data_IF_039106863872
#
_entry.id   IF_039106863872
#
_cell.length_a   1.000
_cell.length_b   1.000
_cell.length_c   1.000
_cell.angle_alpha   90.00
_cell.angle_beta   90.00
_cell.angle_gamma   90.00
#
_symmetry.space_group_name_H-M   'P 1'
#
loop_
_entity.id
_entity.type
_entity.pdbx_description
1 polymer ?
#
# COMPACT_ATOMS: atom_id res chain seq x y z
N UNK A 1 -11.08 6.30 -21.40
CA UNK A 1 -10.32 7.41 -20.65
C UNK A 1 -9.65 6.81 -19.49
N UNK A 2 -8.17 6.93 -19.06
CA UNK A 2 -7.40 6.46 -17.82
C UNK A 2 -8.25 6.73 -16.49
N UNK A 3 -8.22 5.58 -15.71
CA UNK A 3 -8.94 5.84 -14.37
C UNK A 3 -7.33 5.97 -12.81
N UNK A 4 -7.72 6.23 -12.19
CA UNK A 4 -6.72 6.55 -11.23
C UNK A 4 -7.49 6.27 -9.62
N UNK A 5 -7.56 5.20 -9.16
CA UNK A 5 -8.11 5.09 -7.28
C UNK A 5 -7.25 5.48 -6.57
N UNK A 6 -7.55 5.89 -5.48
CA UNK A 6 -6.67 5.98 -4.37
C UNK A 6 -7.28 5.01 -3.37
N UNK A 7 -6.72 3.79 -2.44
CA UNK A 7 -7.59 2.96 -1.37
C UNK A 7 -6.84 3.03 -0.61
N UNK A 8 -7.92 3.25 0.67
CA UNK A 8 -7.18 3.36 2.02
C UNK A 8 -8.65 2.17 2.49
N UNK A 9 -7.42 0.99 2.29
CA UNK A 9 -7.85 -0.59 3.01
C UNK A 9 -8.01 -0.64 4.50
N UNK A 10 -6.80 -0.08 5.28
CA UNK A 10 -7.18 -0.34 6.34
C UNK A 10 -7.67 1.26 7.30
N UNK A 11 -8.02 1.93 6.61
CA UNK A 11 -8.47 3.18 6.60
C UNK A 11 -7.32 4.26 7.39
N UNK A 12 -7.45 4.73 8.46
CA UNK A 12 -6.05 5.64 9.24
C UNK A 12 -5.25 4.74 9.75
N UNK A 13 -5.77 3.17 10.25
CA UNK A 13 -5.07 2.14 11.68
C UNK A 13 -3.59 2.05 10.74
N UNK A 14 -2.63 2.23 11.55
CA UNK A 14 -0.92 2.17 11.51
C UNK A 14 -0.44 1.39 12.66
N UNK A 15 0.50 0.59 12.32
CA UNK A 15 1.65 0.23 13.03
C UNK A 15 2.76 0.50 13.52
N UNK A 16 2.43 2.63 13.08
CA UNK A 16 3.87 3.47 13.10
C UNK A 16 2.92 4.22 13.85
N UNK A 17 3.91 5.25 14.77
CA UNK A 17 3.07 6.37 15.42
C UNK A 17 4.25 7.86 14.93
N UNK A 18 4.60 7.75 13.52
CA UNK A 18 5.30 8.75 12.99
C UNK A 18 4.92 10.39 13.50
N UNK A 19 6.09 10.80 14.23
CA UNK A 19 5.40 12.48 15.09
C UNK A 19 4.64 13.39 13.79
N UNK A 20 5.18 13.40 12.42
CA UNK A 20 4.40 14.62 11.79
C UNK A 20 3.41 13.88 10.79
N UNK A 21 2.92 12.42 10.93
CA UNK A 21 1.67 12.23 10.23
C UNK A 21 0.23 12.60 10.56
N UNK A 22 0.04 13.45 9.91
CA UNK A 22 -1.12 14.30 10.12
C UNK A 22 -2.44 13.12 10.04
N UNK A 23 -2.55 11.92 9.35
CA UNK A 23 -3.40 10.98 8.71
C UNK A 23 -3.06 10.00 10.89
N UNK A 24 -2.73 10.55 11.74
CA UNK A 24 -2.82 10.23 13.41
C UNK A 24 -3.56 10.96 13.72
N UNK A 25 -2.90 12.37 13.77
CA UNK A 25 -3.80 13.43 14.31
C UNK A 25 -5.70 13.61 13.97
N UNK A 26 -6.08 12.96 12.67
CA UNK A 26 -6.98 12.95 11.61
C UNK A 26 -7.57 11.76 12.27
N UNK A 27 -7.46 10.41 12.88
CA UNK A 27 -7.80 9.35 13.33
C UNK A 27 -8.04 10.25 14.85
N UNK A 28 -7.46 10.49 15.78
CA UNK A 28 -7.61 11.15 17.20
C UNK A 28 -8.81 11.86 17.12
N UNK A 29 -8.60 12.63 16.24
CA UNK A 29 -10.03 13.62 15.46
C UNK A 29 -11.38 13.31 15.46
N UNK A 30 -11.10 12.14 14.67
CA UNK A 30 -12.44 11.38 14.49
C UNK A 30 -13.58 11.56 14.90
N UNK A 31 -14.78 12.26 14.35
CA UNK A 31 -16.11 11.86 15.15
C UNK A 31 -17.06 11.00 14.29
N UNK A 32 -17.58 9.95 14.76
CA UNK A 32 -18.12 8.69 13.96
C UNK A 32 -17.38 7.45 14.05
N UNK A 33 -17.83 6.71 12.96
CA UNK A 33 -17.46 5.09 13.00
C UNK A 33 -15.98 5.18 13.38
N UNK A 34 -15.17 4.17 14.08
CA UNK A 34 -13.79 3.73 14.29
C UNK A 34 -13.58 3.58 12.56
N UNK A 35 -11.96 3.83 12.46
CA UNK A 35 -11.12 3.31 11.51
C UNK A 35 -11.30 1.62 11.34
N UNK A 36 -11.79 1.43 10.68
CA UNK A 36 -11.78 -0.09 9.85
C UNK A 36 -11.12 -1.08 8.67
N UNK A 37 -11.11 -2.01 8.54
CA UNK A 37 -10.76 -2.86 7.20
C UNK A 37 -11.63 -2.58 6.51
N UNK A 38 -11.34 -2.24 5.34
CA UNK A 38 -12.12 -2.55 4.20
C UNK A 38 -12.89 -4.28 3.84
N UNK A 39 -13.68 -4.31 3.79
CA UNK A 39 -14.47 -5.46 3.22
C UNK A 39 -14.65 -6.23 1.90
N UNK A 40 -14.77 -7.09 1.79
CA UNK A 40 -14.59 -7.88 0.13
C UNK A 40 -15.51 -7.37 -0.69
N UNK A 41 -16.49 -7.09 -0.48
CA UNK A 41 -17.91 -6.18 -0.81
C UNK A 41 -17.78 -5.50 -1.14
N UNK A 42 -16.89 -4.57 -0.59
CA UNK A 42 -16.92 -2.96 -0.40
C UNK A 42 -15.34 -3.02 -1.71
N UNK A 43 -14.25 -3.97 -1.49
CA UNK A 43 -12.77 -3.85 -2.43
C UNK A 43 -13.57 -4.24 -3.70
N UNK A 44 -14.70 -5.55 -4.01
CA UNK A 44 -14.84 -6.08 -5.36
C UNK A 44 -16.07 -4.97 -5.87
N UNK A 45 -16.59 -4.08 -4.72
CA UNK A 45 -17.40 -2.76 -6.28
C UNK A 45 -16.19 -1.54 -6.54
N UNK A 46 -15.08 -1.53 -5.72
CA UNK A 46 -14.20 -0.55 -6.07
C UNK A 46 -14.04 -1.10 -7.60
N UNK A 47 -13.47 -2.11 -7.14
CA UNK A 47 -12.56 -2.80 -8.47
C UNK A 47 -13.39 -2.71 -9.69
N UNK A 48 -14.47 -3.52 -9.38
CA UNK A 48 -15.60 -3.43 -10.76
C UNK A 48 -16.17 -2.38 -11.04
N UNK A 49 -16.39 -1.29 -10.30
CA UNK A 49 -16.96 -0.09 -11.02
C UNK A 49 -15.95 0.59 -11.80
N UNK A 50 -14.19 0.66 -10.96
CA UNK A 50 -12.96 1.28 -11.29
C UNK A 50 -13.04 0.62 -13.06
N UNK A 51 -13.01 -0.75 -13.17
CA UNK A 51 -12.68 -1.18 -14.60
C UNK A 51 -13.90 -1.50 -15.20
N UNK A 52 -14.95 -1.02 -14.84
CA UNK A 52 -16.43 -1.01 -16.00
C UNK A 52 -16.17 0.12 -16.26
N UNK A 53 -15.80 0.86 -16.05
CA UNK A 53 -15.53 2.80 -16.11
C UNK A 53 -14.31 3.00 -16.96
N UNK A 54 -13.16 2.44 -16.62
CA UNK A 54 -12.11 2.52 -17.31
C UNK A 54 -11.73 2.62 -19.30
N UNK A 55 -11.47 2.74 -19.59
CA UNK A 55 -11.72 2.92 -21.36
C UNK A 55 -10.20 2.60 -21.50
N UNK A 56 -9.01 3.00 -21.19
CA UNK A 56 -7.30 3.48 -21.74
C UNK A 56 -6.57 2.61 -20.72
N UNK A 57 -6.91 2.62 -19.40
CA UNK A 57 -6.62 2.00 -18.16
C UNK A 57 -6.91 2.20 -16.74
N UNK A 58 -6.86 1.17 -15.78
CA UNK A 58 -6.84 1.21 -14.43
C UNK A 58 -5.33 1.65 -13.37
N UNK A 59 -5.61 2.40 -13.13
CA UNK A 59 -4.59 2.18 -11.51
C UNK A 59 -5.34 2.31 -10.03
N UNK A 60 -4.71 0.95 -9.40
CA UNK A 60 -5.25 0.93 -8.09
C UNK A 60 -4.15 1.70 -7.32
N UNK A 61 -4.21 2.46 -6.17
CA UNK A 61 -2.80 2.99 -5.65
C UNK A 61 -3.28 2.40 -3.65
N UNK A 62 -2.81 1.65 -3.41
CA UNK A 62 -3.20 1.50 -2.10
C UNK A 62 -2.51 2.04 -1.19
N UNK A 63 -2.86 2.86 -0.41
CA UNK A 63 -2.32 3.67 0.92
C UNK A 63 -2.99 3.93 1.88
N UNK A 64 -2.90 4.36 2.81
CA UNK A 64 -3.71 5.51 3.79
C UNK A 64 -3.55 4.26 5.45
N UNK A 65 -3.18 4.95 6.15
CA UNK A 65 -2.73 4.09 7.20
C UNK A 65 -1.49 3.42 6.67
N UNK A 66 -1.62 2.01 7.47
CA UNK A 66 -0.69 1.03 7.06
C UNK A 66 -1.50 0.37 6.20
N UNK A 67 -1.55 -0.09 4.71
CA UNK A 67 -2.19 -0.98 3.98
C UNK A 67 -1.97 -2.39 4.12
N UNK A 68 -0.93 -2.38 4.23
CA UNK A 68 -0.24 -3.96 4.81
C UNK A 68 -0.86 -5.06 5.99
N UNK A 69 -1.76 -4.04 6.94
CA UNK A 69 -2.18 -3.96 7.93
C UNK A 69 -3.87 -5.34 7.22
N UNK A 70 -4.33 -5.11 6.30
CA UNK A 70 -5.18 -6.14 5.61
C UNK A 70 -4.68 -7.40 5.68
N UNK A 71 -3.31 -7.54 5.35
CA UNK A 71 -2.68 -9.20 5.43
C UNK A 71 -2.60 -8.96 3.51
N UNK A 72 -2.07 -10.23 3.42
CA UNK A 72 -1.45 -10.61 1.97
C UNK A 72 -2.59 -11.17 0.99
N UNK A 73 -3.61 -11.92 1.97
CA UNK A 73 -4.37 -12.37 1.15
C UNK A 73 -5.72 -11.15 0.85
N UNK A 74 -5.93 -9.95 1.47
CA UNK A 74 -6.62 -9.00 0.75
C UNK A 74 -5.65 -8.57 -0.77
N UNK A 75 -4.77 -8.59 -0.45
CA UNK A 75 -4.21 -8.15 -1.85
C UNK A 75 -4.54 -9.22 -3.16
N UNK A 76 -4.47 -10.70 -2.79
CA UNK A 76 -4.74 -11.46 -3.78
C UNK A 76 -6.03 -11.26 -3.99
N UNK A 77 -6.92 -11.51 -3.03
CA UNK A 77 -8.42 -10.92 -3.63
C UNK A 77 -8.30 -9.83 -4.43
N UNK A 78 -7.49 -8.68 -4.17
CA UNK A 78 -7.50 -7.75 -5.12
C UNK A 78 -7.61 -7.80 -6.37
N UNK A 79 -6.28 -8.76 -6.82
CA UNK A 79 -5.90 -8.95 -8.42
C UNK A 79 -6.87 -10.10 -8.86
N UNK A 80 -7.21 -11.08 -8.09
CA UNK A 80 -8.34 -11.63 -8.19
C UNK A 80 -9.79 -11.26 -8.98
N UNK A 81 -10.19 -10.03 -8.20
CA UNK A 81 -11.15 -9.34 -8.73
C UNK A 81 -10.92 -8.48 -10.27
N UNK A 82 -9.64 -7.92 -10.16
CA UNK A 82 -9.44 -7.28 -11.23
C UNK A 82 -9.56 -8.40 -12.20
N UNK A 83 -8.72 -9.22 -12.45
CA UNK A 83 -8.36 -10.11 -13.55
C UNK A 83 -10.22 -10.65 -13.78
N UNK A 84 -11.17 -11.04 -12.65
CA UNK A 84 -12.51 -11.20 -13.34
C UNK A 84 -12.87 -10.28 -13.29
N UNK A 85 -13.07 -8.97 -13.47
CA UNK A 85 -14.00 -7.76 -13.88
C UNK A 85 -13.19 -6.80 -15.09
N UNK A 86 -11.39 -7.41 -15.29
CA UNK A 86 -11.37 -6.36 -16.30
C UNK A 86 -11.64 -7.49 -17.65
N UNK A 87 -13.01 -7.09 -18.05
CA UNK A 87 -13.68 -7.34 -19.30
C UNK A 87 -13.19 -7.05 -20.45
N UNK A 88 -12.47 -5.82 -20.30
CA UNK A 88 -12.11 -4.87 -21.27
C UNK A 88 -10.61 -5.01 -21.91
N UNK A 89 -9.81 -5.84 -20.90
CA UNK A 89 -8.53 -6.10 -21.02
C UNK A 89 -7.58 -5.03 -21.12
N UNK A 90 -7.68 -3.75 -20.31
CA UNK A 90 -7.43 -2.81 -20.54
C UNK A 90 -5.69 -2.56 -19.60
N UNK A 91 -5.11 -1.81 -19.71
CA UNK A 91 -3.69 -1.99 -18.53
C UNK A 91 -3.99 -1.79 -17.22
N UNK A 92 -3.91 -2.78 -16.29
CA UNK A 92 -3.92 -2.41 -15.30
C UNK A 92 -2.73 -2.04 -14.24
N UNK A 93 -2.43 -1.21 -13.44
CA UNK A 93 -1.32 -1.00 -12.85
C UNK A 93 -1.76 -0.97 -11.12
N UNK A 94 -0.93 -1.25 -10.53
CA UNK A 94 -0.70 -1.48 -8.94
C UNK A 94 0.30 -0.87 -8.49
N UNK A 95 -0.12 0.21 -7.74
CA UNK A 95 1.01 0.82 -6.61
C UNK A 95 0.61 0.49 -5.00
N UNK A 96 1.53 0.19 -3.99
CA UNK A 96 1.49 0.19 -2.86
C UNK A 96 2.51 1.11 -2.00
N UNK A 97 1.80 1.69 -1.25
CA UNK A 97 2.48 3.05 -0.61
C UNK A 97 2.84 2.78 0.76
N UNK A 98 3.86 1.97 1.46
CA UNK A 98 3.89 1.43 2.94
C UNK A 98 5.34 1.80 3.64
N UNK A 99 4.71 1.61 5.10
CA UNK A 99 6.27 1.66 5.76
C UNK A 99 6.92 0.48 5.81
N UNK A 100 7.02 -0.27 5.44
CA UNK A 100 7.56 -1.61 5.17
C UNK A 100 7.99 -2.36 6.32
N UNK A 101 7.11 -2.16 7.41
CA UNK A 101 7.72 -2.93 8.25
C UNK A 101 6.84 -4.47 8.33
N UNK A 102 5.68 -4.65 7.83
CA UNK A 102 5.13 -5.92 7.97
C UNK A 102 5.44 -6.66 6.35
N UNK A 103 6.84 -6.11 5.37
CA UNK A 103 6.90 -6.95 4.28
C UNK A 103 8.11 -7.58 4.27
N UNK A 104 7.64 -9.23 4.31
CA UNK A 104 8.37 -10.49 4.05
C UNK A 104 8.66 -10.94 3.14
N UNK A 105 9.12 -12.49 2.92
CA UNK A 105 9.48 -13.19 1.60
C UNK A 105 8.70 -13.39 0.51
N UNK A 106 7.13 -13.28 1.39
CA UNK A 106 6.17 -14.08 1.04
C UNK A 106 5.65 -12.64 0.58
N UNK A 107 5.32 -11.43 0.78
CA UNK A 107 5.14 -10.35 0.49
C UNK A 107 5.89 -9.89 -0.79
N UNK A 108 7.02 -10.06 -0.76
CA UNK A 108 8.06 -9.22 -1.52
C UNK A 108 7.75 -10.40 -3.18
N UNK A 109 7.89 -11.32 -2.97
CA UNK A 109 7.71 -12.57 -3.59
C UNK A 109 5.99 -12.02 -4.73
N UNK A 110 4.79 -11.65 -4.04
CA UNK A 110 3.75 -11.40 -4.49
C UNK A 110 3.64 -10.13 -5.05
N UNK A 111 4.57 -8.88 -4.13
CA UNK A 111 4.58 -7.96 -5.04
C UNK A 111 5.07 -7.85 -6.30
N UNK A 112 6.29 -8.42 -6.91
CA UNK A 112 6.84 -8.90 -7.49
C UNK A 112 6.44 -9.88 -9.00
N UNK A 113 5.93 -10.76 -8.51
CA UNK A 113 4.77 -11.66 -9.12
C UNK A 113 3.64 -10.70 -10.00
N UNK A 114 3.09 -10.24 -9.34
CA UNK A 114 2.11 -9.34 -9.87
C UNK A 114 2.29 -7.26 -10.18
N UNK A 115 4.07 -7.09 -10.43
CA UNK A 115 4.48 -6.48 -10.97
C UNK A 115 3.99 -4.87 -10.51
N UNK A 116 4.18 -4.77 -8.74
CA UNK A 116 3.41 -3.51 -8.28
C UNK A 116 4.96 -2.70 -8.12
N UNK A 117 4.02 -1.63 -8.14
CA UNK A 117 5.07 -0.35 -7.94
C UNK A 117 4.82 -0.32 -6.76
N UNK A 118 6.24 -0.31 -5.92
CA UNK A 118 5.92 -0.05 -4.43
C UNK A 118 6.73 1.04 -3.80
N UNK A 119 6.47 2.06 -2.97
CA UNK A 119 6.76 3.30 -2.37
C UNK A 119 7.01 2.94 -1.13
N UNK A 120 7.90 2.61 -0.82
CA UNK A 120 8.91 2.47 0.83
C UNK A 120 8.88 3.68 1.03
N UNK A 121 8.54 3.97 2.19
CA UNK A 121 8.92 5.61 3.44
C UNK A 121 10.03 5.40 3.98
N UNK A 122 10.62 6.27 3.48
CA UNK A 122 12.04 6.41 4.42
C UNK A 122 12.79 7.57 4.21
N UNK A 123 12.90 8.28 5.33
CA UNK A 123 13.40 9.81 5.57
C UNK A 123 14.97 9.87 5.41
N UNK A 124 15.80 9.34 4.88
CA UNK A 124 16.95 9.24 4.79
C UNK A 124 17.58 8.72 5.57
N UNK A 125 18.89 9.10 6.50
CA UNK A 125 19.56 8.75 7.37
C UNK A 125 18.88 8.22 9.03
N UNK A 126 19.42 6.89 9.24
CA UNK A 126 18.76 6.45 10.45
C UNK A 126 18.44 7.45 11.62
N UNK A 127 19.34 8.71 11.70
CA UNK A 127 18.94 9.47 12.87
C UNK A 127 17.92 10.47 12.45
N UNK A 128 18.01 11.09 11.26
CA UNK A 128 16.43 11.51 10.79
C UNK A 128 15.81 10.52 10.31
N UNK A 129 15.77 9.45 9.79
CA UNK A 129 14.23 8.81 10.34
C UNK A 129 13.71 8.11 11.01
N UNK A 130 14.60 7.84 12.80
CA UNK A 130 14.10 7.09 13.55
C UNK A 130 14.08 8.22 14.59
N UNK A 131 14.33 9.68 14.69
CA UNK A 131 13.94 10.70 15.14
C UNK A 131 12.19 10.51 14.25
N UNK A 132 12.08 10.89 13.99
CA UNK A 132 10.14 11.07 13.19
C UNK A 132 9.48 9.73 13.19
N UNK A 133 10.17 8.91 12.35
CA UNK A 133 9.67 7.51 11.94
C UNK A 133 9.46 6.07 13.38
N UNK A 134 8.49 6.35 14.05
CA UNK A 134 8.68 5.37 15.35
C UNK A 134 8.04 4.51 15.34
N UNK A 135 7.98 3.10 15.83
CA UNK A 135 6.85 2.04 15.46
C UNK A 135 5.89 2.67 16.66
N UNK A 136 4.78 1.98 16.99
CA UNK A 136 3.96 2.28 17.72
C UNK A 136 4.11 2.16 19.30
N UNK A 137 4.73 1.59 19.86
CA UNK A 137 5.40 1.58 21.06
C UNK A 137 6.68 2.83 20.90
N UNK A 138 7.38 3.52 20.46
CA UNK A 138 8.20 4.07 20.21
C UNK A 138 9.36 4.08 19.41
N UNK A 139 9.57 2.53 19.41
CA UNK A 139 10.79 1.93 19.40
C UNK A 139 11.62 2.62 17.66
N UNK A 140 12.71 2.53 17.25
CA UNK A 140 13.40 2.86 16.02
C UNK A 140 12.74 1.77 14.57
N UNK A 141 12.62 2.04 13.78
CA UNK A 141 12.38 1.47 12.29
C UNK A 141 12.89 1.41 11.17
N UNK A 142 14.13 2.60 11.27
CA UNK A 142 15.20 2.32 10.20
C UNK A 142 15.51 0.76 9.93
N UNK A 143 16.08 0.06 10.54
CA UNK A 143 16.83 -1.16 10.53
C UNK A 143 16.40 -1.89 9.50
N UNK A 144 14.70 -2.20 9.78
CA UNK A 144 13.28 -3.43 9.65
C UNK A 144 13.63 -2.30 8.07
N UNK A 145 12.94 -1.38 7.91
CA UNK A 145 12.70 -0.17 6.75
C UNK A 145 13.86 -0.82 5.93
N UNK A 146 15.03 -0.56 6.31
CA UNK A 146 16.37 -0.24 5.63
C UNK A 146 16.30 -1.78 4.80
N UNK A 147 16.36 -3.17 5.66
CA UNK A 147 16.36 -4.84 5.25
C UNK A 147 15.28 -4.49 4.55
N UNK A 148 13.73 -4.24 4.75
CA UNK A 148 12.82 -4.70 3.70
C UNK A 148 13.47 -3.71 2.20
N UNK A 149 14.24 -2.97 2.25
CA UNK A 149 14.62 -2.39 0.87
C UNK A 149 15.75 -3.02 0.37
N UNK A 150 16.25 -3.72 1.03
CA UNK A 150 17.03 -4.24 0.29
C UNK A 150 16.55 -5.94 0.08
N UNK A 151 15.49 -5.95 0.55
CA UNK A 151 14.99 -7.14 0.11
C UNK A 151 14.22 -6.99 -1.08
N UNK A 152 13.45 -5.84 -0.94
CA UNK A 152 12.76 -5.19 -2.33
C UNK A 152 13.39 -5.34 -3.72
N UNK A 153 14.71 -4.77 -3.72
CA UNK A 153 15.89 -4.60 -4.25
C UNK A 153 16.08 -6.05 -5.04
N UNK A 154 16.41 -6.94 -3.75
CA UNK A 154 16.83 -8.10 -4.33
C UNK A 154 15.67 -9.20 -5.24
N UNK A 155 14.43 -8.58 -5.20
CA UNK A 155 13.13 -9.03 -5.78
C UNK A 155 13.24 -8.74 -7.48
N UNK A 156 13.72 -7.77 -7.15
CA UNK A 156 13.96 -6.69 -9.16
C UNK A 156 12.08 -5.81 -8.99
N UNK A 157 11.96 -5.95 -7.87
CA UNK A 157 10.93 -4.34 -7.53
C UNK A 157 11.07 -3.26 -8.33
N UNK A 158 10.57 -2.34 -8.64
CA UNK A 158 10.77 -1.60 -9.54
C UNK A 158 10.42 -0.38 -8.35
N UNK A 159 11.79 0.43 -8.22
CA UNK A 159 11.61 1.79 -7.37
C UNK A 159 10.95 3.17 -8.39
N UNK A 160 9.83 3.59 -7.48
CA UNK A 160 9.29 4.83 -8.88
C UNK A 160 10.49 5.45 -8.97
N UNK A 161 10.78 5.78 -10.28
CA UNK A 161 11.13 6.14 -10.46
C UNK A 161 12.37 6.20 -11.93
N UNK A 162 12.32 4.86 -11.99
CA UNK A 162 13.69 4.31 -12.95
C UNK A 162 13.33 3.98 -14.36
N UNK A 163 13.73 4.70 -15.11
CA UNK A 163 13.78 4.35 -16.43
C UNK A 163 14.27 2.95 -17.14
N UNK A 164 13.58 2.97 -18.47
CA UNK A 164 13.39 1.86 -18.73
C UNK A 164 14.79 1.37 -19.23
#
# INVERSE_FOLDING_TARGET
>A
MQLSVLVKPASGLCNMACRYCFYREEMEKRKGSPPSFMDETTLEHVIRKTLVNAGDGACFVFQGGEPTLCGLDFFRLAVGLETRYNRKKVPVTNCLQTNGLLLDDAWCSFLKEHDFLVGLSLDGLRDCHDRCRVAADGGPTFDKVFETARSLKGYGSRPAGSPD
#
